data_IF_334096587428
#
_entry.id   IF_334096587428
#
_cell.length_a   1.000
_cell.length_b   1.000
_cell.length_c   1.000
_cell.angle_alpha   90.00
_cell.angle_beta   90.00
_cell.angle_gamma   90.00
#
_symmetry.space_group_name_H-M   'P 1'
#
loop_
_entity.id
_entity.type
_entity.pdbx_description
1 polymer ?
#
# COMPACT_ATOMS: atom_id res chain seq x y z
N UNK A 1 5.62 -14.43 19.23
CA UNK A 1 5.06 -15.62 18.83
C UNK A 1 6.61 -16.18 17.81
N UNK A 2 6.26 -15.23 16.38
CA UNK A 2 7.55 -15.48 15.26
C UNK A 2 8.96 -15.72 15.91
N UNK A 3 9.56 -14.31 16.27
CA UNK A 3 10.87 -14.62 16.82
C UNK A 3 11.03 -15.95 17.98
N UNK A 4 10.38 -16.58 19.14
CA UNK A 4 9.85 -18.29 19.16
C UNK A 4 10.21 -18.83 18.18
N UNK A 5 9.56 -18.79 17.72
CA UNK A 5 9.35 -19.73 16.12
C UNK A 5 10.48 -20.13 15.42
N UNK A 6 11.06 -18.80 15.03
CA UNK A 6 12.31 -19.16 14.20
C UNK A 6 13.45 -19.54 15.21
N UNK A 7 13.54 -19.18 16.56
CA UNK A 7 14.72 -19.97 17.43
C UNK A 7 14.48 -20.92 17.76
N UNK A 8 13.42 -21.64 17.49
CA UNK A 8 13.09 -22.88 17.94
C UNK A 8 13.09 -23.78 16.57
N UNK A 9 13.05 -23.08 15.41
CA UNK A 9 13.30 -23.93 14.06
C UNK A 9 15.33 -23.68 13.97
N UNK A 10 15.77 -23.17 14.31
CA UNK A 10 17.14 -22.65 14.64
C UNK A 10 17.71 -23.90 15.32
N UNK A 11 17.16 -24.27 16.64
CA UNK A 11 17.18 -25.13 17.72
C UNK A 11 17.33 -26.45 16.85
N UNK A 12 16.16 -26.82 15.78
CA UNK A 12 16.02 -27.66 15.36
C UNK A 12 14.87 -28.81 15.37
N UNK A 13 13.71 -27.70 15.72
CA UNK A 13 12.29 -27.54 15.29
C UNK A 13 12.26 -27.93 14.20
N UNK A 14 11.33 -29.07 13.34
CA UNK A 14 10.82 -28.67 12.02
C UNK A 14 9.73 -29.04 12.05
N UNK A 15 8.40 -28.58 12.72
CA UNK A 15 6.84 -28.05 13.35
C UNK A 15 6.79 -26.99 13.69
N UNK A 16 6.43 -25.72 13.02
CA UNK A 16 5.29 -24.70 13.20
C UNK A 16 4.17 -24.69 13.70
N UNK A 17 3.58 -24.23 14.22
CA UNK A 17 1.80 -24.36 14.25
C UNK A 17 1.53 -23.52 14.27
N UNK A 18 1.23 -22.31 13.39
CA UNK A 18 0.20 -20.77 13.62
C UNK A 18 -1.04 -20.82 12.59
N UNK A 19 -0.90 -19.71 12.05
CA UNK A 19 -2.65 -19.11 11.56
C UNK A 19 -2.01 -18.10 10.06
N UNK A 20 -2.46 -18.38 9.25
CA UNK A 20 -2.59 -16.73 8.54
C UNK A 20 -3.05 -15.89 8.67
N UNK A 21 -2.12 -14.57 8.51
CA UNK A 21 -2.16 -13.48 9.43
C UNK A 21 -2.27 -13.44 10.94
N UNK A 22 -1.75 -14.24 11.32
CA UNK A 22 -1.90 -14.77 13.09
C UNK A 22 -3.21 -14.44 13.74
N UNK A 23 -4.33 -15.10 12.95
CA UNK A 23 -5.44 -14.99 13.48
C UNK A 23 -5.41 -16.01 14.89
N UNK A 24 -5.91 -15.65 15.79
CA UNK A 24 -6.54 -17.00 16.64
C UNK A 24 -7.28 -15.56 17.89
N UNK A 25 -7.45 -16.47 19.29
CA UNK A 25 -8.31 -16.16 20.39
C UNK A 25 -7.14 -15.13 21.20
N UNK A 26 -8.04 -14.06 21.52
CA UNK A 26 -6.84 -12.83 21.95
C UNK A 26 -5.79 -11.70 20.97
N UNK A 27 -4.64 -12.45 21.89
CA UNK A 27 -3.60 -11.42 20.47
C UNK A 27 -3.28 -12.28 19.67
N UNK A 28 -3.77 -13.54 19.17
CA UNK A 28 -3.66 -14.14 17.77
C UNK A 28 -2.52 -15.06 18.07
N UNK A 29 -2.30 -15.81 16.92
CA UNK A 29 -1.28 -17.16 17.00
C UNK A 29 -0.19 -16.62 16.10
N UNK A 30 1.26 -17.43 16.38
CA UNK A 30 1.90 -17.14 14.86
C UNK A 30 1.63 -17.14 13.68
N UNK A 31 1.78 -15.62 12.86
CA UNK A 31 1.71 -14.96 11.76
C UNK A 31 2.76 -15.97 10.85
N UNK A 32 2.01 -17.23 10.18
CA UNK A 32 2.88 -18.11 9.12
C UNK A 32 3.43 -17.21 8.15
N UNK A 33 2.75 -16.38 7.38
CA UNK A 33 3.75 -15.56 6.81
C UNK A 33 4.75 -14.99 7.18
N UNK A 34 4.67 -14.09 7.80
CA UNK A 34 6.15 -13.59 8.77
C UNK A 34 6.70 -14.90 8.71
N UNK A 35 6.41 -15.91 9.20
CA UNK A 35 7.53 -17.09 9.33
C UNK A 35 8.08 -17.62 8.00
N UNK A 36 7.74 -17.83 7.37
CA UNK A 36 7.64 -18.63 5.96
C UNK A 36 8.42 -17.71 5.28
N UNK A 37 8.30 -16.28 5.16
CA UNK A 37 8.79 -15.65 4.27
C UNK A 37 10.54 -15.15 5.03
N UNK A 38 10.04 -14.86 6.45
CA UNK A 38 11.79 -15.10 7.30
C UNK A 38 12.61 -16.10 6.57
N UNK A 39 12.04 -17.35 6.88
CA UNK A 39 12.85 -18.65 6.39
C UNK A 39 13.29 -18.66 5.10
N UNK A 40 12.28 -18.32 3.83
CA UNK A 40 12.74 -18.42 2.77
C UNK A 40 13.88 -17.33 2.62
N UNK A 41 13.55 -15.85 2.70
CA UNK A 41 14.32 -14.74 2.39
C UNK A 41 14.93 -14.57 2.95
N UNK A 42 15.34 -15.01 4.26
CA UNK A 42 16.39 -14.62 5.34
C UNK A 42 17.37 -15.40 5.88
N UNK A 43 16.40 -16.53 5.56
CA UNK A 43 17.78 -17.83 5.99
C UNK A 43 17.93 -18.73 4.82
N UNK A 44 16.96 -19.00 3.77
CA UNK A 44 17.53 -19.47 2.30
C UNK A 44 17.15 -20.52 2.33
N UNK A 45 16.02 -20.97 3.07
CA UNK A 45 15.51 -22.39 3.73
C UNK A 45 13.84 -22.57 2.66
N UNK A 46 14.22 -23.40 1.98
CA UNK A 46 13.07 -23.93 1.33
C UNK A 46 11.97 -24.49 2.17
N UNK A 47 10.72 -23.98 2.11
CA UNK A 47 9.44 -23.91 3.16
C UNK A 47 8.45 -24.35 1.94
N UNK A 48 7.95 -23.73 1.32
CA UNK A 48 7.14 -23.55 0.14
C UNK A 48 7.97 -23.80 -1.31
N UNK A 49 6.59 -24.71 -2.22
CA UNK A 49 7.56 -24.76 -3.75
C UNK A 49 7.67 -24.02 -4.19
N UNK A 50 8.51 -23.49 -5.23
CA UNK A 50 8.77 -22.09 -5.62
C UNK A 50 8.42 -21.64 -6.20
N UNK A 51 7.99 -20.06 -6.26
CA UNK A 51 6.98 -19.39 -6.53
C UNK A 51 5.55 -19.03 -6.02
N UNK A 52 5.24 -20.16 -5.03
CA UNK A 52 4.57 -20.02 -4.00
C UNK A 52 4.28 -19.01 -3.26
N UNK A 53 5.34 -18.23 -3.05
CA UNK A 53 5.73 -17.14 -1.79
C UNK A 53 4.98 -15.77 -2.37
N UNK A 54 5.20 -15.93 -3.16
CA UNK A 54 4.58 -14.76 -4.41
C UNK A 54 3.14 -14.78 -4.10
N UNK A 55 2.41 -15.53 -3.95
CA UNK A 55 0.93 -15.79 -3.77
C UNK A 55 1.02 -15.25 -1.90
N UNK A 56 1.36 -14.84 -0.91
CA UNK A 56 1.39 -14.48 -0.02
C UNK A 56 0.87 -13.23 0.27
N UNK A 57 0.52 -12.28 -0.34
CA UNK A 57 0.04 -10.87 -0.34
C UNK A 57 -1.98 -11.13 -0.53
N UNK A 58 -1.84 -11.91 -1.95
CA UNK A 58 -2.78 -12.04 -2.51
C UNK A 58 -3.83 -13.18 -1.30
N UNK A 59 -3.38 -14.24 -1.10
CA UNK A 59 -3.66 -15.06 0.35
C UNK A 59 -3.86 -13.99 1.58
N UNK A 60 -3.32 -13.73 1.79
CA UNK A 60 -3.67 -13.14 3.04
C UNK A 60 -4.85 -12.09 3.23
N UNK A 61 -4.56 -11.42 1.94
CA UNK A 61 -6.28 -10.45 1.88
C UNK A 61 -7.28 -10.96 1.43
N UNK A 62 -7.01 -12.42 1.15
CA UNK A 62 -8.49 -13.18 0.56
C UNK A 62 -8.92 -13.57 1.68
N UNK A 63 -8.08 -14.45 2.69
CA UNK A 63 -8.42 -14.72 3.48
C UNK A 63 -8.99 -13.70 4.86
N UNK A 64 -8.27 -12.48 4.95
CA UNK A 64 -9.06 -11.50 5.40
C UNK A 64 -10.12 -11.17 5.65
N UNK A 65 -10.48 -10.82 3.86
CA UNK A 65 -11.99 -10.72 3.29
C UNK A 65 -13.01 -11.65 3.90
N UNK A 66 -12.43 -13.21 3.75
CA UNK A 66 -13.44 -14.38 4.09
C UNK A 66 -13.90 -14.37 5.46
N UNK A 67 -12.80 -13.68 6.68
CA UNK A 67 -13.01 -13.73 7.63
C UNK A 67 -13.86 -12.70 8.62
N UNK A 68 -13.92 -11.38 7.60
CA UNK A 68 -14.47 -10.16 7.49
C UNK A 68 -13.46 -9.49 8.65
N UNK A 69 -12.05 -9.76 8.49
CA UNK A 69 -11.66 -8.96 9.20
C UNK A 69 -10.47 -7.82 8.51
N UNK A 70 -10.36 -6.70 9.10
CA UNK A 70 -9.88 -5.57 8.42
C UNK A 70 -8.29 -5.96 8.40
N UNK A 71 -7.76 -6.00 7.01
CA UNK A 71 -5.93 -6.13 6.63
C UNK A 71 -5.49 -5.29 7.50
N UNK A 72 -4.20 -5.77 8.87
CA UNK A 72 -3.54 -4.44 8.65
C UNK A 72 -2.40 -3.83 7.63
N UNK A 73 -2.86 -2.57 7.54
CA UNK A 73 -1.32 -2.25 6.48
C UNK A 73 -0.28 -2.08 7.09
N UNK A 74 0.52 -2.30 7.73
CA UNK A 74 1.75 -2.45 8.71
C UNK A 74 1.96 -3.80 9.28
N UNK A 75 0.97 -4.77 8.89
CA UNK A 75 1.75 -6.01 8.57
C UNK A 75 2.79 -6.69 7.67
N UNK A 76 4.24 -7.46 8.74
CA UNK A 76 5.13 -7.85 7.98
C UNK A 76 5.26 -7.99 6.65
N UNK A 77 5.68 -8.14 5.72
CA UNK A 77 5.39 -8.66 4.05
C UNK A 77 4.40 -8.35 3.12
N UNK A 78 3.06 -8.57 3.85
CA UNK A 78 1.91 -8.69 3.46
C UNK A 78 0.77 -7.47 3.65
N UNK A 79 1.15 -5.85 4.27
CA UNK A 79 0.65 -4.81 4.74
C UNK A 79 1.06 -4.15 3.27
N UNK A 80 -0.35 -3.38 3.00
CA UNK A 80 -0.22 -2.10 2.03
C UNK A 80 1.17 -1.38 2.43
N UNK A 81 1.10 -1.07 3.43
CA UNK A 81 2.03 -0.40 3.80
C UNK A 81 3.89 -1.18 4.02
N UNK A 82 3.93 -2.09 3.80
CA UNK A 82 4.58 -2.87 4.16
C UNK A 82 6.12 -2.54 3.96
N UNK A 83 6.12 -1.76 2.29
CA UNK A 83 6.89 -1.53 1.37
C UNK A 83 6.66 -0.03 0.70
N UNK A 84 6.04 0.36 1.58
CA UNK A 84 5.57 1.80 1.34
C UNK A 84 6.47 2.64 2.31
N UNK A 85 6.91 4.43 0.86
CA UNK A 85 7.89 4.87 1.03
C UNK A 85 7.57 6.31 1.34
N UNK A 86 7.40 6.76 2.18
CA UNK A 86 7.06 8.57 2.62
C UNK A 86 8.37 9.12 1.96
N UNK A 87 7.49 10.04 0.83
CA UNK A 87 8.43 11.49 0.22
C UNK A 87 8.71 12.34 0.72
N UNK A 88 10.22 12.44 1.03
CA UNK A 88 10.95 13.24 1.48
C UNK A 88 12.59 12.81 0.70
N UNK A 89 13.57 13.56 1.64
CA UNK A 89 14.89 13.18 1.45
C UNK A 89 15.57 12.20 0.69
N UNK A 90 14.62 10.90 1.32
CA UNK A 90 15.22 9.75 0.83
C UNK A 90 14.87 9.00 -0.60
N UNK A 91 13.54 9.90 -1.20
CA UNK A 91 13.38 9.62 -2.50
C UNK A 91 14.06 9.76 -3.81
N UNK A 92 15.48 10.78 -3.36
CA UNK A 92 16.16 10.46 -4.14
C UNK A 92 17.18 8.98 -4.15
N UNK A 93 17.40 8.63 -3.19
CA UNK A 93 18.32 7.38 -2.73
C UNK A 93 17.02 6.20 -3.37
N UNK A 94 15.94 5.75 -3.19
CA UNK A 94 14.89 5.33 -3.50
C UNK A 94 15.28 5.31 -5.23
N UNK A 95 15.07 6.36 -5.41
CA UNK A 95 15.27 6.39 -7.52
C UNK A 95 16.39 5.84 -7.58
N UNK A 96 17.47 5.53 -7.15
CA UNK A 96 19.03 5.17 -7.47
C UNK A 96 18.67 3.69 -7.41
N UNK A 97 18.88 3.08 -5.79
CA UNK A 97 18.67 1.79 -5.49
C UNK A 97 17.53 1.75 -4.73
N UNK A 98 16.30 1.18 -4.96
CA UNK A 98 15.37 0.30 -3.88
C UNK A 98 15.90 -0.45 -2.62
N UNK A 99 16.99 -0.85 -3.06
CA UNK A 99 17.34 -1.83 -2.23
C UNK A 99 17.61 -1.06 -0.71
N UNK A 100 18.35 0.26 -0.59
CA UNK A 100 18.94 1.07 0.05
C UNK A 100 18.35 0.99 1.36
N UNK A 101 16.53 1.17 0.71
CA UNK A 101 15.19 1.50 2.09
C UNK A 101 14.70 -0.09 2.28
N UNK A 102 14.88 -1.34 1.28
CA UNK A 102 13.66 -1.93 1.32
C UNK A 102 14.89 -3.15 1.69
N UNK A 103 14.27 -3.71 3.01
CA UNK A 103 14.43 -5.17 3.37
C UNK A 103 14.33 -6.46 2.50
N UNK A 104 14.10 -6.25 1.54
CA UNK A 104 13.75 -7.32 0.34
C UNK A 104 12.88 -7.11 -0.64
N UNK A 105 12.85 -7.55 -1.97
CA UNK A 105 12.13 -6.91 -3.23
C UNK A 105 10.85 -7.49 -2.52
N UNK A 106 9.69 -6.25 -2.59
CA UNK A 106 8.53 -6.73 -2.82
C UNK A 106 7.60 -7.74 -3.23
N UNK A 107 8.06 -7.75 -4.26
CA UNK A 107 7.50 -8.62 -5.60
C UNK A 107 7.56 -10.21 -5.19
N UNK A 108 8.60 -10.73 -4.55
CA UNK A 108 9.06 -11.99 -3.81
C UNK A 108 8.23 -12.62 -2.65
N UNK A 109 7.21 -11.70 -2.36
CA UNK A 109 5.48 -11.69 -1.32
C UNK A 109 4.57 -11.66 -2.21
N UNK A 110 4.63 -11.57 -3.22
CA UNK A 110 3.24 -11.08 -4.10
C UNK A 110 2.62 -9.63 -3.88
N UNK A 111 3.90 -8.46 -3.18
CA UNK A 111 3.20 -6.78 -2.91
C UNK A 111 3.94 -6.23 -3.81
N UNK A 112 4.15 -5.23 -3.63
CA UNK A 112 4.58 -4.11 -4.19
C UNK A 112 4.91 -2.69 -3.35
N UNK A 113 6.35 -2.22 -4.25
CA UNK A 113 6.47 -0.27 -3.42
C UNK A 113 5.63 0.21 -3.80
N UNK A 114 5.26 0.88 -3.02
CA UNK A 114 4.15 2.24 -3.09
C UNK A 114 4.81 3.56 -2.26
N UNK A 115 5.22 4.56 -3.49
CA UNK A 115 5.62 5.98 -3.10
C UNK A 115 4.64 6.73 -2.46
N UNK A 116 4.63 6.96 -0.95
CA UNK A 116 3.14 8.02 -0.47
C UNK A 116 3.89 9.41 -0.75
N UNK A 117 3.19 10.27 -1.62
CA UNK A 117 3.31 11.58 -1.71
C UNK A 117 2.77 12.38 -0.81
N UNK A 118 3.09 13.64 -0.06
CA UNK A 118 2.95 14.12 1.14
C UNK A 118 3.70 15.94 0.29
N UNK A 119 3.25 16.81 1.49
CA UNK A 119 3.63 18.16 1.48
C UNK A 119 5.66 18.00 1.06
N UNK A 120 6.18 17.11 1.73
CA UNK A 120 7.47 16.95 1.64
C UNK A 120 8.13 16.46 0.19
N UNK A 121 7.13 16.37 -1.17
CA UNK A 121 7.34 15.79 -1.97
C UNK A 121 8.58 16.61 -2.94
N UNK A 122 9.22 15.54 -3.12
CA UNK A 122 10.34 16.66 -4.30
C UNK A 122 10.22 15.75 -5.46
N UNK A 123 10.65 16.63 -6.86
CA UNK A 123 10.57 16.02 -8.11
C UNK A 123 10.91 14.20 -8.22
N UNK A 124 11.63 13.79 -7.39
CA UNK A 124 11.71 12.39 -7.45
C UNK A 124 10.65 11.34 -7.06
N UNK A 125 10.26 11.82 -6.22
CA UNK A 125 9.02 11.67 -5.48
C UNK A 125 7.69 11.75 -6.63
N UNK A 126 7.96 12.27 -7.22
CA UNK A 126 6.56 12.65 -8.30
C UNK A 126 7.12 12.19 -9.50
N UNK A 127 8.08 11.78 -10.18
CA UNK A 127 8.09 10.97 -10.99
C UNK A 127 8.19 9.49 -10.65
N UNK A 128 8.89 9.14 -9.38
CA UNK A 128 8.57 7.63 -8.93
C UNK A 128 7.10 7.44 -8.81
N UNK A 129 6.36 8.07 -8.17
CA UNK A 129 4.69 8.10 -8.25
C UNK A 129 4.17 8.14 -9.73
N UNK A 130 4.43 9.00 -10.40
CA UNK A 130 3.58 8.96 -12.07
C UNK A 130 4.43 7.92 -12.76
N UNK A 131 5.52 7.54 -12.20
CA UNK A 131 5.35 6.14 -12.89
C UNK A 131 4.80 4.75 -12.50
N UNK A 132 5.15 4.61 -11.10
CA UNK A 132 3.93 3.37 -10.92
C UNK A 132 2.61 3.36 -11.37
N UNK A 133 1.76 4.84 -11.34
CA UNK A 133 0.98 4.95 -12.11
C UNK A 133 0.43 5.04 -13.88
N UNK A 134 1.79 4.55 -14.29
CA UNK A 134 2.03 4.46 -16.00
C UNK A 134 2.16 5.79 -16.48
N UNK A 135 2.86 6.71 -15.73
CA UNK A 135 3.02 7.81 -16.59
C UNK A 135 4.82 7.94 -16.40
N UNK A 136 5.22 8.05 -17.71
CA UNK A 136 6.65 8.60 -17.78
C UNK A 136 7.13 10.06 -18.09
N UNK A 137 7.30 11.24 -17.03
CA UNK A 137 7.56 11.75 -16.76
C UNK A 137 9.29 12.85 -16.88
N UNK A 138 10.07 11.85 -17.22
CA UNK A 138 11.21 11.85 -17.34
C UNK A 138 12.11 13.36 -18.46
N UNK A 139 10.62 13.34 -19.59
CA UNK A 139 11.08 14.94 -20.20
C UNK A 139 10.22 15.82 -19.70
N UNK A 140 9.41 15.69 -18.95
CA UNK A 140 8.16 16.17 -18.65
C UNK A 140 8.80 17.51 -17.14
N UNK A 141 10.06 18.26 -17.38
CA UNK A 141 10.32 18.82 -16.05
C UNK A 141 9.78 20.06 -15.62
N UNK A 142 9.20 20.52 -16.43
CA UNK A 142 7.96 21.69 -16.32
C UNK A 142 6.48 21.51 -15.44
N UNK A 143 6.34 20.11 -16.14
CA UNK A 143 4.85 19.45 -15.55
C UNK A 143 5.69 18.79 -14.14
N UNK A 144 6.18 18.44 -13.96
CA UNK A 144 7.08 17.88 -12.54
C UNK A 144 6.91 18.90 -11.34
N UNK A 145 7.55 20.04 -11.58
CA UNK A 145 7.72 21.39 -11.02
C UNK A 145 6.71 21.94 -10.50
N UNK A 146 5.49 22.03 -11.18
CA UNK A 146 4.12 22.28 -11.35
C UNK A 146 3.88 21.39 -10.20
N UNK A 147 3.38 20.20 -10.62
CA UNK A 147 2.96 19.06 -9.74
C UNK A 147 3.62 19.15 -7.84
N UNK A 148 4.61 19.48 -8.54
CA UNK A 148 5.53 19.29 -6.95
C UNK A 148 5.10 20.59 -6.01
N UNK A 149 4.60 22.15 -6.45
CA UNK A 149 4.18 23.19 -5.74
C UNK A 149 2.39 22.69 -5.68
N UNK A 150 1.49 22.09 -6.69
CA UNK A 150 -0.03 21.88 -6.71
C UNK A 150 -0.03 20.97 -5.13
N UNK A 151 0.68 19.78 -5.35
CA UNK A 151 0.75 18.99 -3.90
C UNK A 151 1.10 19.70 -2.70
N UNK A 152 2.03 20.80 -2.77
CA UNK A 152 1.80 21.03 -1.51
C UNK A 152 1.61 22.02 -1.25
N UNK A 153 0.78 22.84 -1.99
CA UNK A 153 -0.30 24.40 -1.92
C UNK A 153 -1.82 23.64 -1.16
N UNK A 154 -1.79 22.31 -2.18
CA UNK A 154 -3.11 21.41 -1.82
C UNK A 154 -2.77 21.18 -0.34
N UNK A 155 -1.67 20.14 -0.14
CA UNK A 155 -2.17 19.61 1.29
C UNK A 155 -2.14 20.65 2.87
N UNK A 156 -0.93 22.00 1.88
CA UNK A 156 -1.30 23.31 3.41
C UNK A 156 -2.88 23.21 3.65
N UNK A 157 -3.22 23.32 2.57
CA UNK A 157 -5.27 23.50 2.49
C UNK A 157 -5.87 22.54 3.21
N UNK A 158 -5.17 21.08 3.47
CA UNK A 158 -6.14 20.15 4.34
C UNK A 158 -6.01 19.08 3.56
N UNK A 159 -5.64 18.79 2.28
CA UNK A 159 -5.57 17.59 1.20
C UNK A 159 -4.94 16.61 1.63
N UNK A 160 -4.87 15.39 1.21
CA UNK A 160 -4.27 14.62 1.82
C UNK A 160 -4.27 13.52 0.45
N UNK A 161 -2.42 13.46 -0.04
CA UNK A 161 -2.27 12.60 -1.24
C UNK A 161 -2.01 11.51 -0.82
N UNK A 162 -1.30 11.69 0.42
CA UNK A 162 -0.72 9.82 0.79
C UNK A 162 -1.63 8.32 0.96
N UNK A 163 -3.34 8.30 0.89
CA UNK A 163 -3.78 7.67 0.78
C UNK A 163 -4.92 7.69 -0.71
N UNK A 164 -4.61 8.58 -1.29
CA UNK A 164 -5.91 8.65 -2.70
C UNK A 164 -4.94 8.66 -4.00
N UNK A 165 -4.47 7.94 -4.00
CA UNK A 165 -3.78 7.69 -5.30
C UNK A 165 -4.44 8.00 -6.87
N UNK A 166 -5.38 7.84 -6.60
CA UNK A 166 -6.52 8.56 -7.98
C UNK A 166 -6.73 10.03 -8.01
N UNK A 167 -6.74 10.61 -6.66
CA UNK A 167 -6.68 12.11 -6.85
C UNK A 167 -5.58 12.94 -7.55
N UNK A 168 -4.22 12.22 -6.99
CA UNK A 168 -3.44 12.14 -7.26
C UNK A 168 -3.23 12.12 -8.84
N UNK A 169 -3.22 11.49 -9.39
CA UNK A 169 -3.34 11.20 -10.86
C UNK A 169 -4.44 11.84 -11.59
N UNK A 170 -5.65 11.91 -11.23
CA UNK A 170 -6.44 13.29 -11.60
C UNK A 170 -5.70 14.30 -11.89
N UNK A 171 -4.76 14.85 -10.79
CA UNK A 171 -4.01 16.06 -10.88
C UNK A 171 -2.91 15.78 -12.04
N UNK A 172 -2.13 14.71 -12.17
CA UNK A 172 -1.54 14.56 -12.90
C UNK A 172 -1.76 14.78 -14.51
N UNK A 173 -3.08 14.15 -14.31
CA UNK A 173 -3.47 14.27 -15.93
C UNK A 173 -3.96 15.44 -16.05
N UNK A 174 -4.35 16.33 -15.27
CA UNK A 174 -4.91 17.94 -15.60
C UNK A 174 -3.68 18.57 -15.83
N UNK A 175 -2.45 18.52 -15.39
CA UNK A 175 -1.24 19.15 -15.25
C UNK A 175 -0.57 18.45 -16.63
N UNK A 176 -0.79 17.12 -17.24
CA UNK A 176 -0.24 16.94 -18.87
C UNK A 176 -1.53 17.57 -19.77
N UNK A 177 -2.77 17.59 -19.29
CA UNK A 177 -3.86 17.71 -20.39
C UNK A 177 -3.82 19.71 -20.22
N UNK A 178 -3.41 19.80 -19.61
CA UNK A 178 -3.37 21.96 -19.47
C UNK A 178 -5.45 21.99 -19.00
N UNK A 179 -6.38 20.96 -18.65
CA UNK A 179 -7.52 20.72 -18.10
C UNK A 179 -7.96 20.05 -17.17
N UNK A 180 -9.16 19.93 -16.80
CA UNK A 180 -9.24 19.08 -15.74
C UNK A 180 -9.42 17.55 -16.70
N UNK A 181 -9.51 16.72 -16.91
CA UNK A 181 -10.42 15.54 -17.27
C UNK A 181 -11.83 15.60 -16.94
N UNK A 182 -12.46 15.62 -18.33
CA UNK A 182 -14.06 15.82 -18.02
C UNK A 182 -14.72 13.98 -18.68
N UNK A 183 -15.02 13.26 -17.94
CA UNK A 183 -15.25 11.97 -18.50
C UNK A 183 -17.09 11.73 -18.76
N UNK A 184 -17.78 12.29 -17.77
CA UNK A 184 -19.19 12.59 -17.16
C UNK A 184 -19.69 13.99 -16.89
N UNK A 185 -20.58 14.36 -16.96
CA UNK A 185 -21.14 15.61 -16.50
C UNK A 185 -22.31 14.78 -15.64
N UNK A 186 -22.38 15.59 -14.03
CA UNK A 186 -23.09 15.11 -13.12
C UNK A 186 -24.57 15.77 -13.43
N UNK A 187 -25.68 15.48 -13.60
CA UNK A 187 -26.90 16.07 -13.64
C UNK A 187 -27.48 16.47 -12.78
N UNK A 188 -27.20 15.24 -11.43
CA UNK A 188 -28.09 15.57 -10.46
C UNK A 188 -27.03 14.89 -9.35
N UNK A 189 -26.95 15.30 -8.02
CA UNK A 189 -26.37 14.22 -6.99
C UNK A 189 -27.37 14.35 -5.94
N UNK A 190 -27.77 13.53 -5.09
CA UNK A 190 -28.75 13.29 -4.40
C UNK A 190 -28.50 12.10 -2.81
N UNK A 191 -27.87 13.00 -1.37
CA UNK A 191 -27.58 12.18 -0.45
C UNK A 191 -28.56 12.34 0.85
N UNK A 192 -28.71 10.94 0.99
CA UNK A 192 -29.78 11.27 2.08
C UNK A 192 -29.76 10.21 3.46
N UNK A 193 -29.51 11.08 4.82
CA UNK A 193 -29.37 10.15 5.81
C UNK A 193 -30.54 9.92 6.73
N UNK A 194 -31.00 9.20 6.93
CA UNK A 194 -31.97 8.23 7.75
C UNK A 194 -31.74 7.98 9.30
N UNK A 195 -31.91 8.38 10.15
CA UNK A 195 -32.40 8.02 11.68
C UNK A 195 -33.39 6.86 11.63
N UNK A 196 -33.20 5.87 11.94
CA UNK A 196 -34.39 5.29 12.47
C UNK A 196 -34.91 5.38 13.51
N UNK A 197 -35.94 5.02 13.93
CA UNK A 197 -36.79 5.24 15.94
C UNK A 197 -35.72 4.04 16.61
N UNK A 198 -35.21 3.29 15.98
CA UNK A 198 -34.43 1.97 16.83
C UNK A 198 -32.97 2.55 16.78
N UNK A 199 -32.58 3.69 16.66
CA UNK A 199 -31.34 4.02 16.30
C UNK A 199 -30.58 4.14 15.00
N UNK A 200 -31.05 3.07 14.29
CA UNK A 200 -30.03 2.77 13.18
C UNK A 200 -30.15 4.00 12.47
N UNK A 201 -28.90 4.46 11.61
CA UNK A 201 -28.39 5.10 10.36
C UNK A 201 -28.31 4.83 8.97
N UNK A 202 -29.29 5.25 8.05
CA UNK A 202 -29.23 4.39 6.75
C UNK A 202 -28.35 5.88 5.80
N UNK A 203 -27.56 5.89 4.78
CA UNK A 203 -26.91 6.65 4.22
C UNK A 203 -26.71 6.50 2.59
N UNK A 204 -27.44 6.80 1.68
CA UNK A 204 -28.06 6.88 0.77
C UNK A 204 -27.54 7.80 -0.34
N UNK A 205 -26.83 7.61 -1.38
CA UNK A 205 -26.31 8.62 -2.34
C UNK A 205 -26.80 8.32 -3.66
N UNK A 206 -27.13 8.59 -4.56
CA UNK A 206 -27.22 8.66 -5.81
C UNK A 206 -26.63 9.36 -6.68
N UNK A 207 -26.21 9.08 -7.60
CA UNK A 207 -25.29 10.29 -8.81
C UNK A 207 -26.01 10.00 -9.60
N UNK A 208 -26.32 10.61 -10.59
CA UNK A 208 -27.01 10.53 -12.28
C UNK A 208 -26.02 11.43 -13.41
#
# INVERSE_FOLDING_TARGET
>A
AIANSLAAVAAGASHVQGTLNGYGERTGNADLISIIANLQLKKKQEVLPAGALEEAFRIAHAVAEVTNVSPSARQPYVGVSAFAHKAGLHASAIKVDPSLYQHENPESVGNDMRMLVSEMAGRASIEIKSSQLGFDLSKEKEVVARLVERVKELESGGYTFEAADASFELLLREELAGKKPSFFTIESWKTSVDQLADGSVTSRAEVS
#
